data_IF_721101205751
#
_entry.id   IF_721101205751
#
_cell.length_a   1.000
_cell.length_b   1.000
_cell.length_c   1.000
_cell.angle_alpha   90.00
_cell.angle_beta   90.00
_cell.angle_gamma   90.00
#
_symmetry.space_group_name_H-M   'P 1'
#
loop_
_entity.id
_entity.type
_entity.pdbx_description
1 polymer ?
#
# COMPACT_ATOMS: atom_id res chain seq x y z
N UNK A 1 -18.56 32.29 36.89
CA UNK A 1 -18.88 33.93 37.27
C UNK A 1 -18.24 34.89 35.59
N UNK A 2 -19.93 35.30 35.80
CA UNK A 2 -20.16 36.67 34.82
C UNK A 2 -19.27 37.75 35.53
N UNK A 3 -19.03 38.65 34.32
CA UNK A 3 -18.97 40.14 34.46
C UNK A 3 -17.02 40.40 33.64
N UNK A 4 -17.43 41.55 32.84
CA UNK A 4 -18.11 42.30 32.13
C UNK A 4 -17.10 43.17 31.34
N UNK A 5 -17.66 43.91 29.93
CA UNK A 5 -16.99 45.07 29.23
C UNK A 5 -16.77 46.14 29.92
N UNK A 6 -15.88 46.51 29.87
CA UNK A 6 -15.50 48.07 29.47
C UNK A 6 -14.50 48.74 28.35
N UNK A 7 -15.72 49.89 27.77
CA UNK A 7 -14.89 50.07 26.61
C UNK A 7 -13.74 51.33 26.52
N UNK A 8 -13.21 51.46 25.22
CA UNK A 8 -12.54 52.48 24.39
C UNK A 8 -12.19 53.46 24.98
N UNK A 9 -11.06 54.27 24.36
CA UNK A 9 -10.25 55.45 24.44
C UNK A 9 -9.85 56.30 25.39
N UNK A 10 -8.50 56.55 24.76
CA UNK A 10 -7.65 58.20 25.06
C UNK A 10 -6.61 57.98 24.02
N UNK A 11 -7.03 58.97 23.38
CA UNK A 11 -5.94 60.01 22.68
C UNK A 11 -4.71 59.46 22.47
N UNK A 12 -4.79 59.68 21.17
CA UNK A 12 -3.47 60.15 20.27
C UNK A 12 -2.24 61.61 21.27
N UNK A 13 -1.16 61.21 21.64
CA UNK A 13 -0.47 62.64 21.49
C UNK A 13 1.12 62.56 21.89
N UNK A 14 2.07 62.53 20.93
CA UNK A 14 3.69 63.72 21.56
C UNK A 14 4.50 62.45 21.88
N UNK A 15 5.45 62.15 21.23
CA UNK A 15 6.66 61.92 21.29
C UNK A 15 7.46 62.24 22.41
N UNK A 16 8.53 61.78 22.84
CA UNK A 16 9.59 61.96 22.89
C UNK A 16 10.99 61.10 22.99
N UNK A 17 11.96 61.16 22.53
CA UNK A 17 13.48 60.16 23.10
C UNK A 17 13.71 59.60 24.29
N UNK A 18 14.22 58.20 24.31
CA UNK A 18 15.26 58.06 25.36
C UNK A 18 15.17 56.99 26.11
N UNK A 19 16.13 55.59 26.08
CA UNK A 19 15.88 54.54 26.93
C UNK A 19 16.07 53.49 26.27
N UNK A 20 17.09 52.66 26.61
CA UNK A 20 17.72 51.42 26.48
C UNK A 20 16.42 50.29 26.94
N UNK A 21 16.44 49.49 26.28
CA UNK A 21 15.09 48.39 27.01
C UNK A 21 14.68 47.09 25.88
N UNK A 22 14.81 46.56 26.01
CA UNK A 22 14.99 44.72 24.72
C UNK A 22 13.43 45.01 24.73
N UNK A 23 13.06 45.57 23.52
CA UNK A 23 11.95 45.37 22.94
C UNK A 23 11.89 43.88 22.21
N UNK A 24 11.86 42.40 23.12
CA UNK A 24 11.20 41.16 22.33
C UNK A 24 10.04 42.05 21.63
N UNK A 25 10.61 41.88 20.73
CA UNK A 25 9.40 41.87 19.44
C UNK A 25 9.04 40.38 19.61
N UNK A 26 7.97 39.56 20.06
CA UNK A 26 7.49 38.48 19.43
C UNK A 26 6.40 38.61 18.54
N UNK A 27 7.51 38.65 16.93
CA UNK A 27 6.65 38.39 16.49
C UNK A 27 6.96 37.02 15.59
N UNK A 28 6.29 36.40 16.12
CA UNK A 28 6.21 34.96 15.62
C UNK A 28 4.60 34.88 14.62
N UNK A 29 5.38 35.57 13.94
CA UNK A 29 4.15 34.92 12.48
C UNK A 29 4.46 33.52 12.24
N UNK A 30 2.85 33.37 12.96
CA UNK A 30 2.56 31.52 12.69
C UNK A 30 3.21 31.08 11.01
N UNK A 31 3.56 31.15 9.95
CA UNK A 31 4.33 31.17 8.98
C UNK A 31 4.96 29.52 9.22
N UNK A 32 4.44 28.67 8.66
CA UNK A 32 5.14 27.38 8.67
C UNK A 32 6.83 27.36 8.41
N UNK A 33 7.52 27.42 8.52
CA UNK A 33 9.18 27.07 7.72
C UNK A 33 9.10 26.53 6.89
N UNK A 34 10.06 26.34 5.82
CA UNK A 34 10.16 25.92 4.37
C UNK A 34 10.65 24.04 4.74
N UNK A 35 11.02 23.90 6.10
CA UNK A 35 11.34 22.55 6.52
C UNK A 35 10.36 21.79 7.30
N UNK A 36 9.26 22.57 8.06
CA UNK A 36 7.85 22.17 8.39
C UNK A 36 7.02 22.12 6.88
N UNK A 37 7.25 22.83 5.93
CA UNK A 37 6.02 22.56 4.96
C UNK A 37 6.84 21.47 3.86
N UNK A 38 8.33 21.31 3.66
CA UNK A 38 8.84 20.17 3.32
C UNK A 38 8.43 19.24 3.77
N UNK A 39 8.60 18.55 5.04
CA UNK A 39 8.01 17.49 5.80
C UNK A 39 6.56 17.13 5.45
N UNK A 40 5.46 18.15 5.66
CA UNK A 40 3.87 17.65 5.30
C UNK A 40 3.46 17.34 3.96
N UNK A 41 5.11 18.00 2.73
CA UNK A 41 4.62 17.35 1.58
C UNK A 41 4.76 15.94 1.42
N UNK A 42 6.38 15.86 2.27
CA UNK A 42 7.18 14.21 2.14
C UNK A 42 6.39 13.51 2.36
N UNK A 43 5.72 13.32 3.59
CA UNK A 43 4.22 12.45 4.21
C UNK A 43 3.33 12.09 3.15
N UNK A 44 3.01 13.55 2.83
CA UNK A 44 2.14 13.57 2.12
C UNK A 44 2.16 12.72 0.86
N UNK A 45 3.35 12.97 0.10
CA UNK A 45 3.91 11.51 -0.68
C UNK A 45 4.23 10.09 -0.58
N UNK A 46 4.59 10.12 0.59
CA UNK A 46 4.86 8.51 1.45
C UNK A 46 3.06 7.57 1.32
N UNK A 47 2.33 8.94 2.04
CA UNK A 47 0.93 7.94 1.78
C UNK A 47 0.18 7.41 0.41
N UNK A 48 0.69 8.80 -0.39
CA UNK A 48 0.31 8.61 -1.51
C UNK A 48 1.06 7.49 -2.42
N UNK A 49 2.01 7.19 -1.97
CA UNK A 49 3.28 5.81 -2.50
C UNK A 49 2.64 4.57 -1.81
N UNK A 50 2.11 4.26 -0.53
CA UNK A 50 1.33 3.42 -0.24
C UNK A 50 0.23 2.73 -0.59
N UNK A 51 -0.87 4.01 -0.71
CA UNK A 51 -1.63 4.27 -1.70
C UNK A 51 -1.77 3.31 -3.36
N UNK A 52 -0.58 3.82 -3.82
CA UNK A 52 -0.02 3.35 -5.07
C UNK A 52 0.16 1.80 -4.71
N UNK A 53 0.81 1.52 -4.04
CA UNK A 53 1.05 0.18 -3.74
C UNK A 53 -0.17 -0.60 -3.03
N UNK A 54 -1.14 -0.24 -2.90
CA UNK A 54 -2.28 -0.67 -2.17
C UNK A 54 -3.10 -1.49 -3.43
N UNK A 55 -2.92 -0.41 -4.50
CA UNK A 55 -3.71 -0.35 -5.89
C UNK A 55 -3.03 -1.49 -6.86
N UNK A 56 -1.60 -1.43 -6.79
CA UNK A 56 -0.61 -2.30 -7.60
C UNK A 56 -0.83 -3.85 -6.78
N UNK A 57 -0.97 -4.05 -5.72
CA UNK A 57 -1.20 -4.81 -4.95
C UNK A 57 -2.72 -5.94 -5.40
N UNK A 58 -3.50 -5.13 -5.27
CA UNK A 58 -4.84 -5.75 -5.45
C UNK A 58 -4.72 -6.20 -6.73
N UNK A 59 -4.17 -5.54 -7.70
CA UNK A 59 -4.07 -5.82 -9.25
C UNK A 59 -3.33 -7.04 -9.39
N UNK A 60 -2.24 -7.38 -8.65
CA UNK A 60 -1.55 -8.39 -8.78
C UNK A 60 -0.45 -8.29 -9.91
N UNK A 61 -0.45 -6.29 -9.80
CA UNK A 61 0.84 -5.79 -10.53
C UNK A 61 2.16 -5.59 -10.29
N UNK A 62 2.95 -6.99 -10.14
CA UNK A 62 4.48 -6.62 -9.36
C UNK A 62 5.43 -6.28 -10.53
N UNK A 63 5.17 -5.71 -11.60
CA UNK A 63 5.95 -4.95 -12.50
C UNK A 63 5.60 -3.34 -12.16
N UNK A 64 4.42 -3.24 -11.52
CA UNK A 64 3.94 -1.45 -11.35
C UNK A 64 4.45 -1.78 -9.50
N UNK A 65 4.12 -2.42 -9.10
CA UNK A 65 4.55 -2.60 -7.35
C UNK A 65 6.08 -2.49 -7.52
N UNK A 66 6.80 -2.88 -8.52
CA UNK A 66 8.67 -2.72 -8.32
C UNK A 66 9.19 -1.68 -9.01
N UNK A 67 7.90 -0.38 -9.63
CA UNK A 67 8.56 0.81 -9.63
C UNK A 67 7.96 1.54 -8.57
N UNK A 68 7.42 1.17 -7.35
CA UNK A 68 7.47 1.91 -5.88
C UNK A 68 8.79 1.39 -5.20
N UNK A 69 9.17 0.74 -5.43
CA UNK A 69 10.50 0.13 -4.86
C UNK A 69 11.97 0.67 -5.14
N UNK A 70 12.73 1.13 -3.44
CA UNK A 70 14.23 1.56 -4.34
C UNK A 70 14.94 0.55 -5.09
N UNK A 71 15.69 1.23 -5.67
CA UNK A 71 16.77 0.62 -6.89
C UNK A 71 17.48 -1.09 -6.66
N UNK A 72 17.56 -1.09 -5.09
CA UNK A 72 18.11 -2.28 -4.91
C UNK A 72 16.92 -3.47 -4.43
N UNK A 73 15.77 -2.91 -5.08
CA UNK A 73 14.73 -4.14 -4.35
C UNK A 73 13.46 -4.57 -5.70
N UNK A 74 13.91 -3.57 -6.57
CA UNK A 74 12.91 -3.46 -8.05
C UNK A 74 12.99 -4.36 -8.61
N UNK A 75 13.96 -5.36 -9.04
CA UNK A 75 13.80 -6.33 -10.05
C UNK A 75 13.52 -7.83 -9.24
N UNK A 76 13.74 -7.74 -7.57
CA UNK A 76 12.67 -9.10 -6.66
C UNK A 76 11.82 -8.81 -6.62
N UNK A 77 11.59 -7.52 -6.58
CA UNK A 77 9.88 -7.20 -6.71
C UNK A 77 8.89 -7.62 -7.46
N UNK A 78 9.57 -7.03 -8.97
CA UNK A 78 8.94 -7.63 -10.48
C UNK A 78 8.84 -9.02 -10.68
N UNK A 79 9.77 -9.96 -10.02
CA UNK A 79 9.71 -11.08 -10.16
C UNK A 79 9.06 -11.77 -9.14
N UNK A 80 8.05 -11.27 -8.45
CA UNK A 80 7.78 -11.23 -6.70
C UNK A 80 6.49 -12.36 -7.47
N UNK A 81 5.55 -12.37 -5.97
CA UNK A 81 4.47 -12.82 -5.87
C UNK A 81 4.65 -14.21 -5.26
N UNK A 82 2.97 -14.68 -5.52
CA UNK A 82 2.83 -16.08 -4.92
C UNK A 82 3.25 -16.92 -5.79
N UNK A 83 4.17 -18.07 -5.79
CA UNK A 83 4.19 -19.15 -6.79
C UNK A 83 2.89 -19.43 -7.21
N UNK A 84 3.00 -19.92 -8.45
CA UNK A 84 2.20 -20.59 -8.93
C UNK A 84 2.44 -21.90 -9.46
N UNK A 85 1.47 -23.04 -8.63
CA UNK A 85 1.61 -24.58 -8.82
C UNK A 85 1.83 -25.11 -10.17
N UNK A 86 2.57 -25.96 -10.71
CA UNK A 86 2.54 -26.34 -11.47
C UNK A 86 0.92 -27.18 -12.18
N UNK A 87 0.87 -27.52 -13.47
CA UNK A 87 -0.59 -27.87 -14.02
C UNK A 87 -0.65 -29.72 -13.12
N UNK A 88 0.36 -30.50 -13.38
CA UNK A 88 0.60 -31.68 -12.97
C UNK A 88 0.16 -32.03 -11.36
N UNK A 89 0.51 -30.50 -10.48
CA UNK A 89 0.61 -31.25 -9.43
C UNK A 89 -0.93 -30.73 -9.22
N UNK A 90 -1.96 -29.49 -9.57
CA UNK A 90 -3.58 -29.47 -9.63
C UNK A 90 -3.55 -30.90 -10.09
N UNK A 91 -3.58 -31.50 -10.90
CA UNK A 91 -4.41 -32.14 -11.77
C UNK A 91 -3.25 -33.03 -12.93
N UNK A 92 -2.74 -34.30 -12.66
CA UNK A 92 -2.33 -35.08 -13.43
C UNK A 92 -3.48 -35.02 -15.01
N UNK A 93 -2.78 -34.85 -16.83
CA UNK A 93 -3.22 -34.83 -17.97
C UNK A 93 -4.11 -35.74 -17.80
N UNK A 94 -3.83 -36.89 -17.71
CA UNK A 94 -4.43 -38.54 -17.93
C UNK A 94 -5.85 -38.31 -16.83
N UNK A 95 -5.96 -37.38 -15.79
CA UNK A 95 -7.15 -37.36 -15.56
C UNK A 95 -7.80 -36.30 -16.00
N UNK A 96 -7.24 -34.97 -16.05
CA UNK A 96 -7.72 -34.07 -16.63
C UNK A 96 -8.54 -33.83 -17.93
N UNK A 97 -8.22 -34.93 -18.70
CA UNK A 97 -8.63 -35.19 -19.83
C UNK A 97 -9.65 -36.22 -19.99
N UNK A 98 -9.79 -36.81 -18.72
CA UNK A 98 -10.91 -37.90 -18.82
C UNK A 98 -12.65 -37.42 -18.95
N UNK A 99 -13.47 -38.16 -19.76
CA UNK A 99 -15.37 -37.33 -20.21
C UNK A 99 -15.48 -37.15 -18.90
N UNK A 100 -16.00 -35.86 -18.67
CA UNK A 100 -16.99 -35.30 -17.31
C UNK A 100 -15.77 -34.54 -16.42
N UNK A 101 -14.60 -34.68 -16.49
CA UNK A 101 -13.72 -34.35 -15.31
C UNK A 101 -13.58 -32.91 -15.10
N UNK A 102 -13.76 -31.93 -16.12
CA UNK A 102 -13.87 -30.75 -16.22
C UNK A 102 -15.29 -30.05 -15.25
N UNK A 103 -16.21 -31.02 -15.54
CA UNK A 103 -17.31 -30.45 -14.32
C UNK A 103 -16.91 -30.98 -13.38
N UNK A 104 -16.52 -32.01 -12.51
CA UNK A 104 -16.21 -32.36 -11.50
C UNK A 104 -15.21 -31.53 -10.73
N UNK A 105 -14.40 -31.20 -11.77
CA UNK A 105 -13.02 -30.16 -11.30
C UNK A 105 -13.90 -28.53 -10.77
N UNK A 106 -14.46 -28.00 -11.41
CA UNK A 106 -15.41 -26.75 -11.74
C UNK A 106 -16.56 -26.74 -10.52
N UNK A 107 -17.26 -28.34 -9.85
CA UNK A 107 -17.83 -28.51 -8.95
C UNK A 107 -16.93 -28.25 -7.29
N UNK A 108 -16.04 -28.81 -7.65
CA UNK A 108 -14.83 -29.20 -6.51
C UNK A 108 -14.17 -27.78 -5.78
N UNK A 109 -13.87 -26.83 -7.13
CA UNK A 109 -12.97 -25.48 -7.15
C UNK A 109 -14.18 -24.80 -6.63
N UNK A 110 -15.45 -24.49 -7.18
CA UNK A 110 -16.49 -23.29 -6.69
C UNK A 110 -16.96 -23.90 -5.52
N UNK A 111 -16.86 -25.28 -4.90
CA UNK A 111 -17.00 -25.46 -3.18
C UNK A 111 -15.90 -24.76 -2.49
N UNK A 112 -14.42 -25.38 -2.68
CA UNK A 112 -13.89 -25.28 -2.12
C UNK A 112 -13.16 -23.50 -1.96
N UNK A 113 -13.49 -22.81 -3.33
CA UNK A 113 -13.39 -21.16 -3.73
C UNK A 113 -14.99 -20.44 -3.23
N UNK A 114 -16.30 -20.19 -2.43
CA UNK A 114 -16.88 -20.03 -2.33
C UNK A 114 -17.05 -18.63 -3.11
N UNK A 115 -16.39 -17.82 -2.89
CA UNK A 115 -16.29 -16.22 -3.00
C UNK A 115 -15.85 -15.88 -4.39
N UNK A 116 -15.17 -16.84 -4.79
CA UNK A 116 -14.42 -16.64 -6.47
C UNK A 116 -15.37 -16.42 -7.37
N UNK A 117 -15.68 -15.88 -8.20
CA UNK A 117 -16.62 -15.83 -9.17
C UNK A 117 -16.07 -16.89 -10.25
N UNK A 118 -17.48 -17.65 -10.71
CA UNK A 118 -17.60 -18.82 -10.94
C UNK A 118 -16.92 -18.95 -12.68
N UNK A 119 -16.59 -17.71 -13.27
CA UNK A 119 -15.94 -17.92 -14.51
C UNK A 119 -14.32 -17.81 -14.54
N UNK A 120 -14.09 -17.40 -13.39
CA UNK A 120 -12.44 -17.28 -12.90
C UNK A 120 -12.37 -18.92 -12.76
N UNK A 121 -12.86 -19.78 -12.02
CA UNK A 121 -12.67 -20.99 -11.56
C UNK A 121 -13.42 -21.91 -12.74
N UNK A 122 -13.91 -21.14 -14.10
CA UNK A 122 -13.93 -22.04 -14.96
C UNK A 122 -13.14 -22.02 -16.05
N UNK A 123 -12.06 -20.65 -16.12
CA UNK A 123 -10.66 -20.57 -17.04
C UNK A 123 -9.98 -21.38 -16.25
N UNK A 124 -10.01 -21.17 -15.27
CA UNK A 124 -8.51 -22.59 -14.32
C UNK A 124 -8.69 -23.79 -14.89
N UNK A 125 -10.04 -24.44 -15.18
CA UNK A 125 -10.32 -25.72 -14.90
C UNK A 125 -10.04 -25.89 -16.55
N UNK A 126 -10.87 -24.90 -17.59
CA UNK A 126 -10.75 -25.13 -18.62
C UNK A 126 -9.42 -24.88 -19.28
N UNK A 127 -8.05 -24.15 -18.91
CA UNK A 127 -6.61 -24.39 -18.90
C UNK A 127 -6.34 -25.66 -19.04
N UNK A 128 -6.78 -26.45 -17.75
CA UNK A 128 -6.33 -28.20 -17.35
C UNK A 128 -6.61 -28.76 -18.34
N UNK A 129 -7.57 -28.80 -18.70
CA UNK A 129 -8.77 -29.30 -19.28
C UNK A 129 -7.71 -29.61 -20.91
N UNK A 130 -7.71 -28.14 -21.31
CA UNK A 130 -6.93 -28.01 -22.76
C UNK A 130 -5.50 -28.41 -22.56
N UNK A 131 -4.77 -28.46 -21.57
CA UNK A 131 -2.94 -28.49 -21.02
C UNK A 131 -3.04 -27.15 -21.85
N UNK A 132 -3.21 -25.96 -21.69
CA UNK A 132 -2.95 -25.10 -22.02
C UNK A 132 -2.39 -24.30 -20.90
N UNK A 133 -0.91 -24.40 -20.66
CA UNK A 133 0.34 -23.77 -20.29
C UNK A 133 -0.11 -21.98 -19.65
N UNK A 134 0.13 -21.32 -20.78
CA UNK A 134 -0.09 -19.66 -21.00
C UNK A 134 -1.21 -19.79 -20.48
N UNK A 135 -2.89 -20.32 -21.20
CA UNK A 135 -4.05 -20.01 -20.17
C UNK A 135 -3.93 -20.00 -18.87
N UNK A 136 -3.15 -21.35 -18.20
CA UNK A 136 -3.30 -21.22 -17.39
C UNK A 136 -2.50 -20.46 -15.72
N UNK A 137 -1.43 -20.63 -16.26
CA UNK A 137 -0.69 -19.12 -15.62
C UNK A 137 -1.68 -17.86 -15.68
N UNK A 138 -2.51 -17.52 -16.44
CA UNK A 138 -2.65 -16.25 -16.29
C UNK A 138 -4.46 -16.43 -15.68
N UNK A 139 -5.19 -17.90 -15.65
CA UNK A 139 -6.24 -18.25 -15.05
C UNK A 139 -5.87 -17.94 -13.36
N UNK A 140 -4.74 -18.68 -13.02
CA UNK A 140 -4.22 -18.78 -11.56
C UNK A 140 -3.94 -17.46 -11.15
N UNK A 141 -3.07 -16.85 -11.68
CA UNK A 141 -3.24 -15.27 -11.29
C UNK A 141 -4.44 -14.37 -11.00
N UNK A 142 -5.32 -14.90 -11.78
CA UNK A 142 -6.41 -14.34 -11.46
C UNK A 142 -7.52 -15.16 -10.28
N UNK A 143 -7.50 -16.07 -10.09
CA UNK A 143 -8.23 -16.79 -9.12
C UNK A 143 -7.04 -16.42 -7.90
N UNK A 144 -6.06 -16.22 -8.03
CA UNK A 144 -4.77 -15.68 -6.66
C UNK A 144 -5.29 -14.12 -6.32
N UNK A 145 -5.89 -13.61 -7.46
CA UNK A 145 -6.10 -12.05 -7.18
C UNK A 145 -7.62 -11.84 -6.92
N UNK A 146 -8.52 -12.71 -6.59
CA UNK A 146 -9.73 -13.13 -6.24
C UNK A 146 -9.83 -13.29 -5.15
N UNK A 147 -8.71 -14.46 -4.43
CA UNK A 147 -8.51 -14.99 -2.98
C UNK A 147 -7.85 -14.23 -2.18
N UNK A 148 -7.12 -13.37 -2.77
CA UNK A 148 -5.77 -12.58 -2.15
C UNK A 148 -6.18 -10.77 -2.02
N UNK A 149 -6.43 -10.02 -1.09
CA UNK A 149 -6.13 -8.70 -0.57
C UNK A 149 -5.34 -8.65 0.33
N UNK A 150 -4.23 -7.69 -0.11
CA UNK A 150 -3.45 -7.22 1.09
C UNK A 150 -3.84 -5.50 0.71
N UNK A 151 -3.79 -5.16 1.82
CA UNK A 151 -3.89 -3.45 2.14
C UNK A 151 -3.46 -2.96 2.93
N UNK A 152 -2.26 -2.13 3.13
CA UNK A 152 -1.21 -1.31 4.31
C UNK A 152 -2.08 0.20 4.32
N UNK A 153 -2.25 0.37 5.64
CA UNK A 153 -2.57 1.33 5.96
C UNK A 153 -1.39 2.13 6.91
N UNK A 154 -1.03 3.52 6.76
CA UNK A 154 -0.07 3.99 7.37
C UNK A 154 -0.20 4.55 8.81
N UNK A 155 -0.12 4.74 9.28
CA UNK A 155 -0.24 5.17 11.25
C UNK A 155 0.44 6.21 11.59
N UNK A 156 1.59 6.40 11.42
CA UNK A 156 2.94 6.85 11.84
C UNK A 156 3.99 7.11 10.47
N UNK A 157 4.72 8.33 10.24
CA UNK A 157 5.85 8.58 9.58
C UNK A 157 6.93 9.77 10.56
N UNK A 158 8.29 8.97 10.41
CA UNK A 158 9.45 9.97 11.12
C UNK A 158 10.06 10.26 9.88
N UNK A 159 10.52 11.22 9.21
CA UNK A 159 10.83 11.78 8.41
C UNK A 159 12.41 12.24 8.57
N UNK A 160 14.07 12.11 8.20
CA UNK A 160 14.69 12.66 8.16
C UNK A 160 15.48 12.72 7.13
N UNK A 161 15.63 13.93 6.27
CA UNK A 161 16.44 14.16 5.29
C UNK A 161 15.83 13.67 4.29
N UNK A 162 16.31 12.74 3.60
CA UNK A 162 16.54 11.85 2.25
C UNK A 162 15.76 10.41 2.71
N UNK A 163 15.18 9.76 4.08
CA UNK A 163 15.33 8.91 4.83
C UNK A 163 14.27 8.86 5.47
N UNK A 164 13.45 7.77 5.30
CA UNK A 164 11.73 7.78 6.09
C UNK A 164 11.37 6.38 7.00
N UNK A 165 11.10 6.46 7.77
CA UNK A 165 10.44 5.19 8.33
C UNK A 165 9.14 5.74 8.61
N UNK A 166 8.34 4.36 8.12
CA UNK A 166 6.60 4.68 8.53
C UNK A 166 6.29 3.21 9.42
N UNK A 167 5.13 3.50 10.42
CA UNK A 167 4.59 2.32 11.00
C UNK A 167 3.24 2.26 9.73
N UNK A 168 3.39 0.66 9.28
CA UNK A 168 2.16 0.50 8.76
C UNK A 168 1.22 -0.62 9.32
N UNK A 169 -0.09 -0.73 9.65
CA UNK A 169 -1.24 -1.82 9.60
C UNK A 169 -1.46 -2.53 8.42
N UNK A 170 -1.10 -3.79 7.98
CA UNK A 170 -1.31 -4.61 6.87
C UNK A 170 -2.02 -5.42 7.08
N UNK A 171 -3.29 -5.09 6.67
CA UNK A 171 -4.32 -6.46 6.39
C UNK A 171 -4.55 -7.35 5.27
N UNK A 172 -4.16 -8.69 5.64
CA UNK A 172 -4.30 -9.42 4.44
C UNK A 172 -5.79 -10.14 4.59
N UNK A 173 -6.78 -10.15 3.52
CA UNK A 173 -7.43 -11.60 3.41
C UNK A 173 -7.33 -12.25 2.76
N UNK A 174 -8.10 -13.84 3.01
CA UNK A 174 -7.99 -15.30 1.66
C UNK A 174 -8.89 -15.69 2.19
N UNK A 175 -9.90 -15.30 0.34
CA UNK A 175 -11.32 -15.89 0.77
C UNK A 175 -12.04 -15.59 1.49
N UNK A 176 -12.11 -16.79 2.65
CA UNK A 176 -13.71 -16.66 3.34
C UNK A 176 -12.96 -16.45 4.95
N UNK A 177 -11.23 -16.67 5.26
CA UNK A 177 -11.23 -16.16 5.93
C UNK A 177 -10.94 -14.91 7.45
N UNK A 178 -10.61 -15.30 7.96
CA UNK A 178 -11.16 -13.43 8.70
C UNK A 178 -9.71 -12.76 8.25
N UNK A 179 -9.82 -11.65 8.16
CA UNK A 179 -8.54 -11.02 8.01
C UNK A 179 -7.29 -10.83 9.10
N UNK A 180 -6.22 -11.14 8.82
CA UNK A 180 -5.28 -11.28 9.09
C UNK A 180 -4.25 -9.68 9.27
N UNK A 181 -4.02 -8.97 10.64
CA UNK A 181 -3.61 -7.93 10.85
C UNK A 181 -2.14 -7.76 11.30
N UNK A 182 -1.32 -7.01 11.09
CA UNK A 182 0.46 -7.27 11.30
C UNK A 182 0.36 -5.68 11.24
N UNK A 183 1.65 -5.11 12.29
CA UNK A 183 2.43 -4.02 12.09
C UNK A 183 3.58 -3.97 11.75
N UNK A 184 3.90 -3.19 10.70
CA UNK A 184 4.81 -3.42 10.03
C UNK A 184 5.69 -2.20 10.05
N UNK A 185 7.27 -2.19 10.19
CA UNK A 185 7.70 -0.76 10.02
C UNK A 185 8.59 -0.94 8.97
N UNK A 186 8.32 -0.11 7.67
CA UNK A 186 8.75 -0.04 6.09
C UNK A 186 9.67 1.37 6.25
N UNK A 187 10.88 0.91 5.57
CA UNK A 187 11.93 2.28 5.27
C UNK A 187 11.86 2.96 3.90
N UNK A 188 11.59 3.42 4.10
CA UNK A 188 11.37 4.85 2.49
C UNK A 188 12.80 5.40 2.36
N UNK A 189 13.37 5.49 1.80
CA UNK A 189 14.57 6.27 0.87
C UNK A 189 13.99 7.26 -0.74
N UNK A 190 14.48 8.54 -0.23
CA UNK A 190 14.23 9.76 -1.40
C UNK A 190 15.66 9.28 -2.49
N UNK A 191 15.08 8.65 -3.62
CA UNK A 191 16.00 8.76 -4.97
C UNK A 191 15.82 9.99 -6.10
N UNK A 192 16.43 10.62 -6.37
CA UNK A 192 16.07 11.39 -7.19
C UNK A 192 15.14 12.51 -6.98
N UNK A 193 14.90 12.99 -5.92
CA UNK A 193 13.38 13.44 -5.54
C UNK A 193 12.20 12.78 -5.33
N UNK A 194 11.95 11.46 -5.88
CA UNK A 194 11.06 10.64 -5.33
C UNK A 194 11.26 9.62 -4.50
N UNK A 195 10.23 9.80 -3.17
CA UNK A 195 9.83 8.73 -2.33
C UNK A 195 9.61 7.28 -2.43
N UNK A 196 10.25 6.04 -2.25
CA UNK A 196 10.58 4.67 -2.34
C UNK A 196 10.15 4.13 -1.45
N UNK A 197 9.67 2.86 -1.65
CA UNK A 197 9.86 2.13 -0.58
C UNK A 197 11.38 0.82 -0.43
N UNK A 198 12.13 0.88 0.62
CA UNK A 198 13.27 -0.25 0.93
C UNK A 198 13.15 -1.33 1.37
N UNK A 199 11.89 -1.72 1.82
CA UNK A 199 12.33 -2.97 2.14
C UNK A 199 12.34 -4.21 1.56
N UNK A 200 13.07 -5.23 1.78
CA UNK A 200 13.03 -6.44 1.34
C UNK A 200 11.15 -6.82 0.43
N UNK A 201 11.29 -7.20 -0.65
CA UNK A 201 10.19 -8.00 -0.60
C UNK A 201 9.74 -9.30 0.55
N UNK A 202 8.81 -9.24 0.84
CA UNK A 202 8.18 -10.47 1.73
C UNK A 202 8.84 -10.42 3.24
N UNK A 203 9.50 -9.06 3.36
CA UNK A 203 9.71 -8.07 4.62
C UNK A 203 8.27 -8.28 5.00
N UNK A 204 7.50 -9.12 5.79
CA UNK A 204 5.90 -8.58 6.55
C UNK A 204 5.09 -9.96 6.30
N UNK A 205 5.69 -11.25 6.93
CA UNK A 205 4.73 -12.47 7.02
C UNK A 205 5.01 -12.81 8.53
#
# INVERSE_FOLDING_TARGET
MVCRRWAAAVLVGALLLGGVGCTRTVEGDGQPNAEALAAVHDEKQINDLVQQQNTYAGNFDFAKLAETKCAKYRDATAQGGPPIPAMNEIVPPEIATTPGAGDALRGLLAQKFPTVPPDVISAVVDSLVNQDEPAYQAAMRNLLKSLIVVKAEVQDIEIKGDQATAELTVTTTTGDKPPKREQQTVKFVKENGKWLDCNPPGAGS
#
